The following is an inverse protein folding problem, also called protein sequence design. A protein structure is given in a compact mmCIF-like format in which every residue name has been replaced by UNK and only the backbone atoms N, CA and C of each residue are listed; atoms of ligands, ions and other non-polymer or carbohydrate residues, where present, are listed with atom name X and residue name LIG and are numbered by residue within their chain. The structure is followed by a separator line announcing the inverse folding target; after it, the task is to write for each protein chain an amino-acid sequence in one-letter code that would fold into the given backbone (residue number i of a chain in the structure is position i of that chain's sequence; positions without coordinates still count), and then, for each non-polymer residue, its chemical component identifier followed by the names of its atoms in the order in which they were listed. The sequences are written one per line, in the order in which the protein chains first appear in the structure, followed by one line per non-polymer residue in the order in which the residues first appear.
data_IF_910371369298
#
_entry.id   IF_910371369298
#
_cell.length_a   1.000
_cell.length_b   1.000
_cell.length_c   1.000
_cell.angle_alpha   90.00
_cell.angle_beta   90.00
_cell.angle_gamma   90.00
#
_symmetry.space_group_name_H-M   'P 1'
#
loop_
_entity.id
_entity.type
_entity.pdbx_description
1 polymer ?
#
# COMPACT_ATOMS: atom_id res chain seq x y z
N UNK A 1 2.90 -9.86 0.53
CA UNK A 1 2.91 -8.34 0.30
C UNK A 1 2.63 -8.24 -1.25
N UNK A 2 2.40 -7.32 -1.95
CA UNK A 2 2.21 -6.78 -3.42
C UNK A 2 0.87 -5.95 -2.98
N UNK A 3 0.38 -5.85 -4.60
CA UNK A 3 -0.63 -5.92 -5.07
C UNK A 3 -1.63 -6.54 -4.55
N UNK A 4 -2.44 -5.85 -3.62
CA UNK A 4 -3.69 -6.87 -2.70
C UNK A 4 -5.48 -6.46 -3.29
N UNK A 5 -5.51 -5.31 -3.94
CA UNK A 5 -6.47 -4.37 -4.54
C UNK A 5 -7.60 -4.21 -3.45
N UNK A 6 -6.66 -3.86 -2.24
CA UNK A 6 -7.32 -3.71 -0.79
C UNK A 6 -8.03 -2.06 -0.47
N UNK A 7 -8.59 -1.95 -1.48
CA UNK A 7 -9.18 -0.39 -1.27
C UNK A 7 -10.04 -0.21 -2.29
N UNK A 8 -11.04 0.99 -2.49
CA UNK A 8 -11.74 1.90 -2.78
C UNK A 8 -12.73 0.88 -3.17
N UNK A 9 -13.23 0.73 -4.70
CA UNK A 9 -14.05 -0.54 -5.00
C UNK A 9 -13.81 -1.42 -5.32
N UNK A 10 -12.88 -2.16 -5.05
CA UNK A 10 -12.53 -3.56 -4.84
C UNK A 10 -12.61 -4.31 -3.45
N UNK A 11 -12.46 -2.97 -2.20
CA UNK A 11 -12.59 -3.61 -1.03
C UNK A 11 -13.12 -2.70 0.02
N UNK A 12 -14.55 -2.60 0.63
CA UNK A 12 -14.96 -1.92 1.05
C UNK A 12 -14.36 -1.94 2.70
N UNK A 13 -14.35 -0.71 3.43
CA UNK A 13 -14.03 -0.53 4.79
C UNK A 13 -14.73 -1.20 5.54
N UNK A 14 -15.86 -1.61 5.26
CA UNK A 14 -16.76 -2.73 6.32
C UNK A 14 -16.09 -4.31 6.03
N UNK A 15 -15.84 -4.59 4.69
CA UNK A 15 -15.48 -5.59 4.40
C UNK A 15 -14.07 -6.04 4.78
N UNK A 16 -13.02 -4.91 4.61
CA UNK A 16 -11.93 -5.32 5.36
C UNK A 16 -11.82 -5.09 6.59
N UNK A 17 -12.12 -4.82 7.47
CA UNK A 17 -12.45 -5.02 8.68
C UNK A 17 -12.81 -6.22 9.56
N UNK A 18 -13.60 -7.06 8.27
CA UNK A 18 -13.69 -8.68 8.62
C UNK A 18 -12.65 -9.44 8.28
N UNK A 19 -11.59 -9.04 7.43
CA UNK A 19 -10.06 -9.57 7.44
C UNK A 19 -9.56 -9.62 8.45
N UNK A 20 -9.33 -11.04 8.88
CA UNK A 20 -8.37 -10.91 10.03
C UNK A 20 -6.92 -10.51 9.90
N UNK A 21 -6.48 -10.35 8.59
CA UNK A 21 -5.00 -9.80 8.38
C UNK A 21 -5.08 -8.32 8.88
N UNK A 22 -6.21 -7.33 9.04
CA UNK A 22 -6.39 -6.03 9.12
C UNK A 22 -6.78 -5.89 10.29
N UNK A 23 -7.02 -6.68 11.43
CA UNK A 23 -7.82 -6.82 12.86
C UNK A 23 -6.68 -6.73 13.68
N UNK A 24 -6.61 -5.39 14.53
CA UNK A 24 -5.85 -5.10 15.36
C UNK A 24 -6.07 -6.57 16.68
N UNK A 25 -5.03 -7.35 17.05
CA UNK A 25 -4.92 -7.92 18.34
C UNK A 25 -4.53 -9.62 17.43
N UNK A 26 -4.78 -9.75 16.02
CA UNK A 26 -4.65 -11.35 15.55
C UNK A 26 -2.96 -11.67 15.15
N UNK A 27 -2.09 -10.63 15.56
CA UNK A 27 -0.59 -11.07 15.71
C UNK A 27 -0.48 -10.42 14.16
N UNK A 28 -0.90 -10.08 13.32
CA UNK A 28 -0.64 -9.52 11.80
C UNK A 28 -0.49 -8.27 12.37
N UNK A 29 0.43 -7.30 11.72
CA UNK A 29 0.52 -5.97 11.30
C UNK A 29 0.24 -5.42 9.78
N UNK A 30 -0.36 -4.84 9.84
CA UNK A 30 -0.43 -3.91 8.16
C UNK A 30 0.36 -2.67 8.32
N UNK A 31 1.33 -2.67 7.56
CA UNK A 31 2.49 -1.58 7.25
C UNK A 31 2.10 -0.55 6.38
N UNK A 32 0.68 -0.99 5.50
CA UNK A 32 0.61 0.25 4.72
C UNK A 32 -0.45 0.59 4.81
N UNK A 33 -0.91 2.14 5.97
CA UNK A 33 -2.04 2.64 6.09
C UNK A 33 -2.98 2.78 4.89
N UNK A 34 -4.27 2.66 5.25
CA UNK A 34 -5.42 3.06 3.84
C UNK A 34 -5.13 4.23 3.96
N UNK A 35 -4.63 5.57 4.18
CA UNK A 35 -4.45 6.75 3.13
C UNK A 35 -3.31 6.86 2.66
N UNK A 36 -2.49 5.84 2.54
CA UNK A 36 -1.39 5.85 1.22
C UNK A 36 -2.16 5.82 -0.04
N UNK A 37 -1.98 6.54 -1.11
CA UNK A 37 -1.86 6.31 -2.47
C UNK A 37 -0.85 5.25 -2.88
N UNK A 38 -1.43 4.29 -3.36
CA UNK A 38 0.11 3.23 -4.94
C UNK A 38 -0.21 3.02 -5.71
N UNK A 39 -1.12 3.77 -6.02
CA UNK A 39 -1.53 4.23 -7.68
C UNK A 39 -0.66 5.93 -8.82
N UNK A 40 -0.59 5.40 -9.63
CA UNK A 40 -0.06 6.03 -10.27
C UNK A 40 -0.44 6.48 -11.45
N UNK A 41 -1.87 6.09 -11.72
CA UNK A 41 -3.32 6.29 -11.89
C UNK A 41 -3.77 8.04 -12.17
N UNK A 42 -3.64 8.86 -12.98
CA UNK A 42 -4.50 10.50 -12.57
C UNK A 42 -5.72 10.07 -11.99
N UNK A 43 -5.91 10.54 -10.59
CA UNK A 43 -7.45 10.72 -10.22
C UNK A 43 -8.23 9.75 -9.02
N UNK A 44 -7.10 8.47 -9.36
CA UNK A 44 -6.90 7.48 -8.44
C UNK A 44 -6.44 7.93 -6.82
N UNK A 45 -7.05 7.57 -6.05
CA UNK A 45 -6.47 7.55 -4.07
C UNK A 45 -6.80 6.22 -3.65
N UNK A 46 -6.02 5.61 -3.74
CA UNK A 46 -5.80 3.83 -3.78
C UNK A 46 -5.07 3.12 -2.87
N UNK A 47 -5.03 2.13 -1.40
CA UNK A 47 -4.29 1.62 -0.88
C UNK A 47 -4.53 0.67 -1.10
N UNK A 48 -3.98 -0.10 -2.71
CA UNK A 48 -4.36 -1.35 -3.56
C UNK A 48 -3.26 -2.31 -3.04
N UNK A 49 -1.71 -1.39 -3.01
CA UNK A 49 -0.61 -2.38 -2.40
C UNK A 49 -0.61 -3.02 -1.20
N UNK A 50 -0.51 -3.80 -0.74
CA UNK A 50 -0.09 -4.08 0.90
C UNK A 50 0.81 -4.60 1.12
N UNK A 51 1.59 -4.82 2.70
CA UNK A 51 2.42 -5.16 3.57
C UNK A 51 1.99 -5.74 4.59
N UNK A 52 1.63 -7.01 4.50
CA UNK A 52 1.62 -7.71 6.24
C UNK A 52 2.16 -8.64 6.66
N UNK A 53 2.75 -8.58 7.94
CA UNK A 53 3.43 -9.19 8.82
C UNK A 53 2.77 -10.03 9.56
N UNK A 54 2.95 -11.03 9.70
CA UNK A 54 2.32 -11.88 10.91
C UNK A 54 4.17 -12.14 12.07
N UNK A 55 3.61 -11.90 13.17
CA UNK A 55 4.49 -11.83 14.27
C UNK A 55 4.60 -11.11 15.35
N UNK A 56 4.96 -11.33 16.15
CA UNK A 56 5.03 -10.35 17.90
C UNK A 56 6.45 -10.19 17.78
N UNK A 57 6.61 -8.60 18.29
CA UNK A 57 7.38 -7.43 18.85
C UNK A 57 8.74 -7.30 17.08
N UNK A 58 7.67 -7.04 15.99
CA UNK A 58 8.42 -7.10 15.00
C UNK A 58 8.05 -5.42 14.98
N UNK A 59 9.53 -4.88 14.77
CA UNK A 59 9.58 -2.95 14.21
C UNK A 59 9.23 -2.72 12.88
N UNK A 60 8.57 -2.24 12.68
CA UNK A 60 8.76 -1.56 11.43
C UNK A 60 8.55 -0.01 11.65
N UNK A 61 9.44 0.65 10.48
CA UNK A 61 9.33 2.42 10.63
C UNK A 61 9.50 2.36 8.96
N UNK A 62 9.20 3.34 8.21
CA UNK A 62 9.53 4.56 7.40
C UNK A 62 8.61 3.88 5.83
N UNK A 63 7.51 3.07 6.42
CA UNK A 63 6.76 2.79 5.42
C UNK A 63 6.16 3.74 4.18
N UNK A 64 6.48 3.70 3.35
CA UNK A 64 5.86 4.75 2.20
C UNK A 64 5.27 4.29 0.60
N UNK A 65 4.50 4.87 0.26
CA UNK A 65 4.59 4.78 -1.26
C UNK A 65 6.03 5.56 -1.98
N UNK A 66 6.89 4.42 -2.98
CA UNK A 66 8.05 5.14 -3.88
C UNK A 66 7.23 6.00 -4.92
N UNK A 67 6.88 7.09 -4.76
CA UNK A 67 6.52 8.11 -6.14
C UNK A 67 7.36 8.13 -7.18
N UNK A 68 7.98 7.29 -7.65
CA UNK A 68 9.02 7.22 -8.74
C UNK A 68 8.94 8.62 -9.99
N UNK A 69 7.49 8.85 -10.18
CA UNK A 69 7.22 9.84 -11.13
C UNK A 69 7.81 11.19 -10.34
N UNK A 70 7.83 11.40 -9.08
CA UNK A 70 8.02 13.18 -8.32
C UNK A 70 9.53 12.39 -8.19
N UNK A 71 10.28 11.69 -7.82
CA UNK A 71 11.60 11.32 -7.52
C UNK A 71 12.45 11.00 -8.90
N UNK A 72 11.99 10.52 -9.91
CA UNK A 72 12.60 10.83 -11.14
C UNK A 72 12.15 11.97 -12.21
N UNK A 73 10.78 12.70 -11.94
CA UNK A 73 10.61 14.14 -12.75
C UNK A 73 9.93 13.43 -13.99
N UNK A 74 8.68 12.43 -13.58
CA UNK A 74 8.16 11.89 -15.11
C UNK A 74 7.64 12.72 -15.39
N UNK A 75 7.38 12.56 -16.56
CA UNK A 75 5.56 13.01 -17.24
C UNK A 75 4.96 12.17 -17.00
N UNK A 76 3.17 11.93 -17.00
CA UNK A 76 2.56 11.53 -16.97
C UNK A 76 2.54 9.80 -18.01
N UNK A 77 3.07 10.48 -19.02
CA UNK A 77 2.91 8.99 -20.16
C UNK A 77 3.82 8.05 -19.93
N UNK A 78 4.76 8.55 -19.09
CA UNK A 78 6.28 8.09 -19.28
C UNK A 78 5.96 6.95 -17.27
N UNK A 79 5.59 7.74 -16.55
CA UNK A 79 4.82 7.22 -15.44
C UNK A 79 4.09 6.21 -15.59
N UNK A 80 3.06 5.99 -16.88
CA UNK A 80 2.68 5.17 -16.85
C UNK A 80 2.70 3.62 -17.84
N UNK A 81 3.50 4.37 -19.18
CA UNK A 81 4.70 3.16 -19.30
C UNK A 81 5.26 2.44 -18.43
N UNK A 82 6.01 2.79 -17.07
CA UNK A 82 6.49 2.51 -15.86
C UNK A 82 5.72 0.92 -15.63
N UNK A 83 4.79 1.30 -14.76
CA UNK A 83 3.28 1.05 -14.36
C UNK A 83 2.42 1.98 -13.80
N UNK A 84 0.72 1.42 -13.86
CA UNK A 84 0.10 2.18 -12.79
C UNK A 84 -0.16 2.38 -11.22
N UNK A 85 1.11 1.34 -10.63
CA UNK A 85 1.45 1.57 -9.58
C UNK A 85 2.76 1.75 -9.19
N UNK A 86 2.83 2.24 -7.54
CA UNK A 86 4.26 2.51 -7.48
C UNK A 86 4.17 1.60 -5.87
N UNK A 87 5.76 1.48 -6.54
CA UNK A 87 6.34 0.80 -4.85
C UNK A 87 5.84 0.61 -3.75
N UNK A 88 5.36 0.28 -2.89
CA UNK A 88 5.54 0.28 -1.18
C UNK A 88 6.74 -0.25 -0.67
N UNK A 89 7.36 0.25 0.11
CA UNK A 89 8.84 0.44 0.70
C UNK A 89 8.33 0.45 2.90
N UNK A 90 9.13 -0.12 3.64
CA UNK A 90 9.10 -0.12 4.70
C UNK A 90 10.70 -0.89 5.32
N UNK A 91 11.73 -0.61 6.49
CA UNK A 91 12.16 -1.31 6.68
C UNK A 91 12.03 -1.82 8.49
N UNK A 92 12.79 -2.97 8.31
CA UNK A 92 12.83 -3.55 9.47
C UNK A 92 13.66 -3.51 10.31
N UNK A 93 13.84 -3.89 12.08
CA UNK A 93 14.79 -3.76 12.61
C UNK A 93 14.89 -4.78 13.46
#
# INVERSE_FOLDING_TARGET
MGDMNADCSYLSSSNQKQLEIFQNGTGFTSVIPDTFDTTSTAGTDCAYDRAIILGQGIVVSGAATYRFDDQLRLDVETTLAISDHYPIEFNLY
#
